data_IF_313543904443
#
_entry.id   IF_313543904443
#
_cell.length_a   1.000
_cell.length_b   1.000
_cell.length_c   1.000
_cell.angle_alpha   90.00
_cell.angle_beta   90.00
_cell.angle_gamma   90.00
#
_symmetry.space_group_name_H-M   'P 1'
#
loop_
_entity.id
_entity.type
_entity.pdbx_description
1 polymer ?
#
# COMPACT_ATOMS: atom_id res chain seq x y z
N UNK A 1 -9.00 -12.56 -27.69
CA UNK A 1 -8.48 -11.45 -27.99
C UNK A 1 -9.25 -10.08 -28.08
N UNK A 2 -8.63 -9.59 -27.53
CA UNK A 2 -9.26 -8.22 -27.47
C UNK A 2 -7.95 -6.96 -27.45
N UNK A 3 -7.84 -7.38 -28.59
CA UNK A 3 -7.15 -6.09 -29.55
C UNK A 3 -7.47 -4.56 -29.53
N UNK A 4 -7.97 -3.98 -27.79
CA UNK A 4 -7.97 -3.12 -27.68
C UNK A 4 -6.59 -2.51 -27.76
N UNK A 5 -6.30 -0.91 -28.73
CA UNK A 5 -5.18 -0.08 -28.62
C UNK A 5 -6.07 0.25 -27.25
N UNK A 6 -5.18 -0.03 -25.73
CA UNK A 6 -5.86 0.52 -24.36
C UNK A 6 -4.94 2.03 -24.43
N UNK A 7 -5.43 3.11 -24.77
CA UNK A 7 -4.42 4.13 -24.12
C UNK A 7 -4.10 4.19 -22.91
N UNK A 8 -3.28 3.73 -22.30
CA UNK A 8 -2.78 4.06 -20.48
C UNK A 8 -2.64 5.48 -20.31
N UNK A 9 -3.38 5.71 -19.70
CA UNK A 9 -3.51 7.46 -18.70
C UNK A 9 -2.36 7.12 -18.23
N UNK A 10 -1.67 5.97 -17.56
CA UNK A 10 -0.37 6.29 -16.95
C UNK A 10 0.30 5.02 -17.24
N UNK A 11 1.55 5.62 -17.52
CA UNK A 11 2.46 4.41 -18.35
C UNK A 11 4.09 4.59 -17.90
N UNK A 12 4.48 3.48 -17.45
CA UNK A 12 6.07 3.83 -16.90
C UNK A 12 6.73 3.28 -17.94
N UNK A 13 7.43 4.11 -18.70
CA UNK A 13 8.25 4.36 -20.30
C UNK A 13 9.06 3.60 -19.36
N UNK A 14 10.50 4.01 -18.57
CA UNK A 14 11.29 3.34 -18.03
C UNK A 14 11.57 2.90 -16.68
N UNK A 15 12.59 2.37 -15.99
CA UNK A 15 13.18 2.24 -14.88
C UNK A 15 14.51 2.10 -15.23
N UNK A 16 15.56 3.08 -13.85
CA UNK A 16 17.06 2.82 -14.34
C UNK A 16 17.30 2.01 -12.51
N UNK A 17 17.91 1.76 -12.55
CA UNK A 17 18.14 1.16 -10.97
C UNK A 17 19.89 1.29 -10.47
N UNK A 18 20.50 2.18 -9.98
CA UNK A 18 21.71 1.58 -9.69
C UNK A 18 21.32 1.53 -8.13
N UNK A 19 22.62 0.36 -7.54
CA UNK A 19 23.07 0.26 -6.32
C UNK A 19 22.06 -0.11 -5.47
N UNK A 20 20.61 -0.87 -5.83
CA UNK A 20 19.72 -1.22 -4.93
C UNK A 20 19.43 -2.77 -5.39
N UNK A 21 19.33 -2.83 -3.54
CA UNK A 21 19.28 -4.47 -3.10
C UNK A 21 20.12 -5.12 -3.92
N UNK A 22 19.70 -5.97 -4.65
CA UNK A 22 20.91 -7.29 -5.37
C UNK A 22 21.26 -6.64 -6.90
N UNK A 23 20.97 -5.26 -7.59
CA UNK A 23 21.35 -5.15 -8.68
C UNK A 23 22.70 -3.86 -8.64
N UNK A 24 23.17 -4.21 -9.52
CA UNK A 24 24.60 -3.22 -9.42
C UNK A 24 23.57 -1.52 -10.41
N UNK A 25 23.54 -2.16 -11.75
CA UNK A 25 22.93 -1.29 -12.67
C UNK A 25 21.60 -2.32 -13.05
N UNK A 26 20.53 -1.69 -13.74
CA UNK A 26 19.27 -2.16 -14.52
C UNK A 26 18.84 -0.99 -14.89
N UNK A 27 18.55 -1.17 -16.05
CA UNK A 27 17.87 -0.56 -17.09
C UNK A 27 16.45 -0.99 -17.52
N UNK A 28 15.19 -0.93 -17.93
CA UNK A 28 14.04 -1.40 -18.05
C UNK A 28 13.41 -0.34 -19.21
N UNK A 29 13.06 -0.69 -20.18
CA UNK A 29 12.37 0.58 -21.42
C UNK A 29 11.37 -0.19 -21.92
N UNK A 30 9.85 0.11 -21.25
CA UNK A 30 8.53 -0.80 -21.81
C UNK A 30 7.83 -0.43 -23.03
N UNK A 31 7.47 -0.80 -23.56
CA UNK A 31 6.86 -0.85 -24.32
C UNK A 31 5.02 -1.04 -24.48
N UNK A 32 4.83 -1.84 -23.82
CA UNK A 32 3.39 -2.65 -23.36
C UNK A 32 3.05 -2.64 -22.08
N UNK A 33 1.87 -2.45 -22.25
CA UNK A 33 1.23 -2.38 -20.92
C UNK A 33 1.53 -3.55 -19.64
N UNK A 34 1.62 -4.54 -20.15
CA UNK A 34 1.97 -5.60 -18.89
C UNK A 34 3.72 -6.21 -19.23
N UNK A 35 4.29 -5.83 -18.26
CA UNK A 35 6.01 -6.37 -18.08
C UNK A 35 5.70 -7.21 -17.09
N UNK A 36 6.16 -8.49 -17.91
CA UNK A 36 7.00 -10.02 -16.97
C UNK A 36 8.13 -10.19 -16.66
N UNK A 37 8.60 -9.91 -15.28
CA UNK A 37 9.96 -9.85 -15.02
C UNK A 37 10.05 -11.15 -14.20
N UNK A 38 10.79 -12.56 -15.06
CA UNK A 38 10.95 -13.89 -14.69
C UNK A 38 12.83 -14.06 -14.69
N UNK A 39 12.45 -14.88 -13.71
CA UNK A 39 14.48 -15.73 -13.64
C UNK A 39 14.36 -16.63 -12.34
N UNK A 40 15.36 -17.08 -11.87
CA UNK A 40 15.49 -18.29 -10.68
C UNK A 40 14.95 -17.65 -9.28
N UNK A 41 15.06 -18.43 -8.54
CA UNK A 41 14.65 -17.51 -7.24
C UNK A 41 16.36 -17.18 -6.33
N UNK A 42 15.62 -15.39 -6.18
CA UNK A 42 16.77 -14.71 -5.51
C UNK A 42 17.14 -13.87 -6.42
N UNK A 43 17.19 -13.83 -8.14
CA UNK A 43 17.58 -12.84 -8.75
C UNK A 43 17.50 -11.44 -8.58
N UNK A 44 16.52 -10.77 -7.59
CA UNK A 44 16.26 -9.37 -6.98
C UNK A 44 14.60 -9.13 -8.35
N UNK A 45 13.91 -10.30 -8.78
CA UNK A 45 12.92 -9.56 -9.29
C UNK A 45 12.05 -8.74 -8.20
N UNK A 46 11.73 -9.01 -7.08
CA UNK A 46 10.67 -7.80 -6.56
C UNK A 46 11.57 -7.37 -6.12
N UNK A 47 12.69 -6.83 -6.05
CA UNK A 47 13.74 -5.72 -5.71
C UNK A 47 13.10 -4.43 -6.80
N UNK A 48 12.85 -5.01 -8.36
CA UNK A 48 12.40 -4.00 -9.04
C UNK A 48 10.99 -3.42 -8.39
N UNK A 49 10.29 -4.24 -8.36
CA UNK A 49 9.14 -4.69 -7.87
C UNK A 49 9.00 -3.07 -6.48
N UNK A 50 10.17 -3.54 -6.06
CA UNK A 50 10.28 -2.28 -4.34
C UNK A 50 10.62 -1.32 -5.16
N UNK A 51 11.54 -1.52 -6.02
CA UNK A 51 12.25 0.02 -6.80
C UNK A 51 11.41 0.93 -7.29
N UNK A 52 9.73 0.35 -8.05
CA UNK A 52 9.19 0.69 -8.31
C UNK A 52 8.03 1.81 -7.40
N UNK A 53 7.92 0.91 -6.23
CA UNK A 53 6.86 1.13 -4.70
C UNK A 53 7.62 2.52 -3.97
N UNK A 54 8.72 2.79 -4.37
CA UNK A 54 9.61 4.03 -3.67
C UNK A 54 9.56 5.04 -4.07
N UNK A 55 8.61 5.43 -5.14
CA UNK A 55 8.00 6.36 -5.69
C UNK A 55 5.92 6.90 -4.91
N UNK A 56 5.79 5.95 -4.72
CA UNK A 56 4.76 6.13 -4.04
C UNK A 56 4.87 6.91 -2.06
N UNK A 57 3.40 6.47 -1.50
CA UNK A 57 3.05 7.58 -0.43
C UNK A 57 3.57 6.06 0.81
N UNK A 58 4.57 6.59 1.34
CA UNK A 58 4.91 5.19 2.43
C UNK A 58 6.20 4.77 2.66
N UNK A 59 6.24 3.70 2.94
CA UNK A 59 8.04 2.87 2.87
C UNK A 59 8.08 2.41 1.87
N UNK A 60 7.27 2.04 0.68
CA UNK A 60 7.34 1.60 -0.33
C UNK A 60 7.00 -0.12 0.04
N UNK A 61 7.07 -1.19 -0.87
CA UNK A 61 6.20 -2.47 -0.85
C UNK A 61 6.68 -3.45 0.44
N UNK A 62 8.28 -3.45 0.77
CA UNK A 62 8.32 -4.25 1.79
C UNK A 62 8.57 -3.35 3.30
N UNK A 63 8.16 -1.93 3.28
CA UNK A 63 8.02 -1.03 4.47
C UNK A 63 9.49 -1.41 5.16
N UNK A 64 10.51 -1.79 4.36
CA UNK A 64 12.13 -1.52 4.87
C UNK A 64 12.64 -0.04 4.99
N UNK A 65 13.81 -0.10 6.01
CA UNK A 65 14.43 1.58 6.11
C UNK A 65 15.29 1.86 5.12
N UNK A 66 15.55 2.96 4.52
CA UNK A 66 15.98 3.41 3.41
C UNK A 66 17.36 2.83 3.02
N UNK A 67 18.19 2.59 4.24
CA UNK A 67 19.45 1.88 4.59
C UNK A 67 19.45 0.26 4.20
N UNK A 68 18.78 0.04 4.25
CA UNK A 68 19.10 -1.72 3.82
C UNK A 68 18.42 -1.60 2.38
N UNK A 69 18.11 -1.05 1.70
CA UNK A 69 17.62 -0.78 -0.13
C UNK A 69 18.93 -0.91 -0.55
N UNK A 70 20.19 0.12 0.41
CA UNK A 70 21.05 0.25 -0.68
C UNK A 70 21.65 -1.45 -0.84
N UNK A 71 22.79 -1.54 -2.14
CA UNK A 71 23.34 -2.82 -2.08
C UNK A 71 24.14 -2.73 -1.03
N UNK A 72 24.98 -4.47 -1.19
CA UNK A 72 26.01 -4.87 0.08
C UNK A 72 27.14 -4.22 -0.65
N UNK A 73 28.14 -3.60 0.60
CA UNK A 73 29.15 -2.84 0.04
C UNK A 73 29.03 -1.65 -0.62
N UNK A 74 27.90 -0.96 -0.71
CA UNK A 74 27.80 0.62 -1.25
C UNK A 74 26.94 1.43 -0.37
N UNK A 75 27.69 2.52 -0.59
CA UNK A 75 27.10 3.79 0.33
C UNK A 75 25.98 4.57 -0.55
N UNK A 76 25.53 4.12 -1.50
CA UNK A 76 24.66 5.15 -2.32
C UNK A 76 23.60 4.36 -2.96
N UNK A 77 22.12 4.74 -3.06
CA UNK A 77 21.46 4.19 -4.24
C UNK A 77 20.57 5.24 -4.79
N UNK A 78 20.38 4.91 -6.29
CA UNK A 78 19.89 5.78 -7.08
C UNK A 78 18.57 5.06 -8.03
N UNK A 79 17.38 5.41 -7.95
CA UNK A 79 16.21 4.85 -8.69
C UNK A 79 15.53 5.76 -9.49
N UNK A 80 15.50 5.94 -10.80
CA UNK A 80 15.04 6.76 -12.12
C UNK A 80 13.97 6.47 -12.78
N UNK A 81 12.85 6.79 -12.86
CA UNK A 81 11.87 6.55 -13.29
C UNK A 81 11.28 7.79 -14.69
N UNK A 82 10.77 7.36 -15.50
CA UNK A 82 9.90 8.16 -16.81
C UNK A 82 8.46 7.68 -17.31
N UNK A 83 7.67 8.29 -16.82
CA UNK A 83 6.61 8.04 -16.48
C UNK A 83 5.59 8.79 -17.88
N UNK A 84 5.06 8.28 -17.93
CA UNK A 84 3.60 9.27 -19.15
C UNK A 84 2.59 8.90 -18.05
N UNK A 85 1.96 10.40 -17.67
CA UNK A 85 0.91 10.80 -16.99
C UNK A 85 -0.31 11.30 -17.65
N UNK A 86 -1.63 11.22 -17.38
CA UNK A 86 -2.35 11.92 -18.15
C UNK A 86 -2.37 13.13 -19.20
N UNK A 87 -2.91 13.60 -20.16
CA UNK A 87 -2.68 14.57 -20.83
C UNK A 87 -1.22 14.28 -21.53
N UNK A 88 -0.91 13.09 -21.94
CA UNK A 88 0.54 12.85 -22.66
C UNK A 88 1.68 13.70 -22.14
N UNK A 89 1.76 14.30 -20.66
CA UNK A 89 2.60 14.98 -19.71
C UNK A 89 3.58 13.79 -19.61
N UNK A 90 5.36 13.50 -19.76
CA UNK A 90 6.35 13.24 -19.32
C UNK A 90 6.96 13.31 -17.96
N UNK A 91 7.07 12.86 -17.22
CA UNK A 91 8.12 12.97 -16.04
C UNK A 91 9.16 12.07 -15.91
N UNK A 92 9.89 13.23 -15.41
CA UNK A 92 11.52 12.37 -14.65
C UNK A 92 11.35 12.70 -13.52
N UNK A 93 11.30 11.36 -12.59
CA UNK A 93 11.62 11.36 -11.57
C UNK A 93 12.20 10.53 -11.27
N UNK A 94 13.31 11.07 -9.90
CA UNK A 94 14.30 10.16 -9.48
C UNK A 94 14.61 10.31 -7.67
N UNK A 95 14.94 9.39 -7.26
CA UNK A 95 14.82 9.42 -6.08
C UNK A 95 16.33 8.18 -5.41
N UNK A 96 17.64 9.24 -4.43
CA UNK A 96 18.41 8.50 -3.80
C UNK A 96 18.49 8.98 -2.58
N UNK A 97 19.19 7.98 -2.12
CA UNK A 97 19.30 7.94 -0.28
C UNK A 97 21.21 7.62 -0.50
N UNK A 98 21.51 8.37 0.80
CA UNK A 98 23.03 8.35 1.09
C UNK A 98 23.13 7.84 2.45
N UNK A 99 23.70 7.12 2.91
CA UNK A 99 23.90 5.46 3.86
C UNK A 99 25.14 7.18 5.02
N UNK A 100 25.83 7.51 4.47
CA UNK A 100 27.08 8.49 4.73
C UNK A 100 26.18 9.58 5.18
N UNK A 101 25.43 9.98 4.49
CA UNK A 101 24.86 11.58 4.87
C UNK A 101 23.32 11.41 5.58
N UNK A 102 23.40 9.57 5.25
CA UNK A 102 22.08 9.88 6.12
C UNK A 102 20.60 10.43 5.07
N UNK A 103 20.43 10.82 3.91
CA UNK A 103 19.64 11.56 3.67
C UNK A 103 18.98 11.10 2.66
N UNK A 104 17.56 11.10 2.50
CA UNK A 104 16.79 10.88 0.19
C UNK A 104 17.30 12.38 -0.06
N UNK A 105 17.01 12.20 -0.87
CA UNK A 105 16.93 13.30 -2.14
C UNK A 105 15.57 12.93 -3.06
N UNK A 106 15.19 13.77 -3.45
CA UNK A 106 13.88 13.40 -4.36
C UNK A 106 14.12 14.41 -5.74
N UNK A 107 13.88 13.91 -6.90
CA UNK A 107 14.69 15.18 -8.19
C UNK A 107 12.71 15.03 -9.16
N UNK A 108 12.49 15.46 -9.60
CA UNK A 108 11.38 15.80 -10.82
C UNK A 108 11.82 16.48 -11.67
N UNK A 109 12.02 16.28 -12.84
CA UNK A 109 12.10 16.87 -13.98
C UNK A 109 13.89 17.93 -13.61
N UNK A 110 14.77 16.51 -12.89
CA UNK A 110 15.85 17.12 -12.52
C UNK A 110 15.59 18.56 -11.33
N UNK A 111 14.60 18.75 -10.79
CA UNK A 111 14.66 19.86 -9.38
C UNK A 111 14.51 18.97 -8.27
N UNK A 112 15.44 19.50 -7.34
CA UNK A 112 15.43 18.50 -5.85
C UNK A 112 13.55 19.49 -5.35
N UNK A 113 13.11 18.35 -4.44
CA UNK A 113 11.97 18.71 -4.03
C UNK A 113 12.05 17.59 -2.67
N UNK A 114 11.12 18.14 -1.93
CA UNK A 114 10.83 17.43 -0.30
C UNK A 114 10.13 16.40 -0.08
N UNK A 115 9.50 16.31 -1.55
CA UNK A 115 8.63 15.02 -1.87
C UNK A 115 7.73 14.76 -3.17
N UNK A 116 7.27 13.19 -3.68
CA UNK A 116 6.95 13.65 -4.89
C UNK A 116 4.76 13.16 -4.70
N UNK A 117 4.69 14.23 -3.27
CA UNK A 117 3.21 14.36 -2.42
C UNK A 117 2.60 14.76 -3.82
N UNK A 118 2.74 16.21 -4.46
CA UNK A 118 2.03 17.10 -5.58
C UNK A 118 2.11 15.62 -6.88
N UNK A 119 2.28 15.16 -6.92
CA UNK A 119 2.66 14.06 -8.31
C UNK A 119 1.74 12.91 -8.07
N UNK A 120 2.05 12.71 -7.20
CA UNK A 120 1.51 11.02 -6.41
C UNK A 120 -0.14 10.56 -6.69
N UNK A 121 -0.65 11.21 -6.90
CA UNK A 121 -2.41 11.79 -7.35
C UNK A 121 -2.41 11.11 -8.86
N UNK A 122 -1.05 12.15 -9.29
CA UNK A 122 -1.24 11.21 -11.09
C UNK A 122 -1.28 10.04 -11.38
N UNK A 123 -0.40 8.86 -10.25
CA UNK A 123 -0.31 7.53 -11.02
C UNK A 123 -0.41 7.24 -9.67
N UNK A 124 -0.89 6.57 -9.10
CA UNK A 124 -1.09 5.61 -7.62
C UNK A 124 -1.07 4.19 -8.27
N UNK A 125 0.17 3.88 -7.13
CA UNK A 125 0.32 2.13 -7.66
C UNK A 125 -0.19 1.08 -6.90
N UNK A 126 -0.59 -0.14 -7.04
CA UNK A 126 -1.21 -0.64 -6.10
C UNK A 126 -0.21 -2.29 -5.98
N UNK A 127 -0.71 -3.10 -4.98
CA UNK A 127 0.35 -3.90 -5.40
C UNK A 127 0.10 -5.28 -4.09
N UNK A 128 0.10 -6.69 -5.09
CA UNK A 128 0.00 -7.89 -4.08
C UNK A 128 1.60 -8.38 -3.60
N UNK A 129 1.85 -8.82 -2.57
CA UNK A 129 2.67 -9.53 -2.36
C UNK A 129 2.67 -11.00 -1.45
N UNK A 130 3.52 -11.80 -1.59
CA UNK A 130 3.56 -13.32 -0.50
C UNK A 130 3.52 -12.56 0.47
N UNK A 131 4.04 -11.45 1.31
CA UNK A 131 3.85 -10.44 2.28
C UNK A 131 2.00 -10.17 2.71
N UNK A 132 1.62 -10.01 1.96
CA UNK A 132 0.25 -9.20 2.03
C UNK A 132 -0.72 -11.09 2.14
N UNK A 133 -0.10 -12.21 1.27
CA UNK A 133 -1.03 -13.04 1.77
C UNK A 133 -1.80 -13.64 2.70
N UNK A 134 -0.35 -13.12 4.24
CA UNK A 134 -0.65 -13.36 5.85
C UNK A 134 -1.53 -12.41 6.37
N UNK A 135 -2.21 -11.67 5.68
CA UNK A 135 -2.64 -10.13 6.79
C UNK A 135 -3.57 -11.27 7.43
N UNK A 136 -4.37 -11.73 6.79
CA UNK A 136 -6.06 -12.22 7.51
C UNK A 136 -5.44 -13.29 8.87
N UNK A 137 -4.34 -14.26 8.55
CA UNK A 137 -4.04 -15.23 10.29
C UNK A 137 -3.23 -14.39 11.05
N UNK A 138 -2.75 -12.90 10.52
CA UNK A 138 -1.01 -12.50 10.56
C UNK A 138 -1.90 -11.00 12.39
N UNK A 139 -0.94 -10.28 12.39
CA UNK A 139 -1.09 -9.62 13.66
C UNK A 139 -2.06 -8.08 13.00
N UNK A 140 -2.61 -7.80 13.98
CA UNK A 140 -3.83 -6.89 13.48
C UNK A 140 -2.62 -5.20 13.53
N UNK A 141 -1.93 -5.28 13.70
CA UNK A 141 -0.90 -4.52 12.75
C UNK A 141 -0.68 -4.24 11.19
N UNK A 142 -0.46 -5.76 10.81
CA UNK A 142 -0.47 -6.13 9.18
C UNK A 142 -2.20 -5.85 8.49
N UNK A 143 -3.07 -5.75 9.10
CA UNK A 143 -3.88 -5.85 8.86
C UNK A 143 -4.50 -3.79 8.82
N UNK A 144 -3.56 -3.41 10.00
CA UNK A 144 -3.47 -1.96 9.78
C UNK A 144 -2.60 -1.57 8.82
N UNK A 145 -1.69 -1.75 8.81
CA UNK A 145 -0.61 -1.15 7.76
C UNK A 145 -1.41 -1.60 6.40
N UNK A 146 -1.74 -2.86 6.15
CA UNK A 146 -2.77 -2.92 4.71
C UNK A 146 -3.65 -1.67 4.47
N UNK A 147 -4.98 -1.75 5.52
CA UNK A 147 -5.36 -0.44 5.09
C UNK A 147 -5.28 0.75 5.00
N UNK A 148 -3.77 1.07 5.99
CA UNK A 148 -3.51 2.14 5.82
C UNK A 148 -2.62 2.64 4.71
N UNK A 149 -2.23 1.98 4.18
CA UNK A 149 -2.01 1.63 2.23
C UNK A 149 -2.78 1.58 2.14
N UNK A 150 -3.91 1.32 1.53
CA UNK A 150 -5.39 1.32 0.73
C UNK A 150 -5.35 2.89 0.61
N UNK A 151 -5.58 3.39 1.62
CA UNK A 151 -6.19 4.71 2.24
C UNK A 151 -5.03 6.28 1.70
N UNK A 152 -3.86 5.69 1.87
CA UNK A 152 -2.87 6.99 1.04
C UNK A 152 -3.01 6.72 -0.16
N UNK A 153 -3.83 5.75 -1.04
CA UNK A 153 -3.54 5.83 -2.52
C UNK A 153 -5.17 7.52 -2.62
N UNK A 154 -5.87 7.07 -1.85
CA UNK A 154 -6.88 8.32 -1.72
C UNK A 154 -6.99 9.46 -1.00
N UNK A 155 -6.35 9.36 0.15
CA UNK A 155 -5.83 10.49 0.92
C UNK A 155 -4.19 10.66 1.20
N UNK A 156 -3.78 11.79 0.46
CA UNK A 156 -2.60 11.83 0.13
C UNK A 156 -1.63 12.50 2.06
N UNK A 157 -2.54 12.32 3.06
CA UNK A 157 -2.38 13.25 4.16
C UNK A 157 -2.18 12.36 5.49
N UNK A 158 -2.70 10.56 4.58
CA UNK A 158 -3.21 9.87 5.92
C UNK A 158 -1.88 9.38 6.49
N UNK A 159 -0.74 9.32 5.58
CA UNK A 159 0.84 8.86 6.59
C UNK A 159 0.98 9.75 7.44
N UNK A 160 0.63 11.08 6.42
CA UNK A 160 1.28 12.25 7.57
C UNK A 160 0.99 12.10 8.76
N UNK A 161 -0.68 11.98 9.10
CA UNK A 161 -1.48 12.24 9.94
C UNK A 161 -0.91 11.13 10.94
N UNK A 162 -0.98 9.59 10.18
CA UNK A 162 -0.60 8.57 11.00
C UNK A 162 1.12 8.84 11.61
N UNK A 163 2.08 9.20 10.95
CA UNK A 163 3.50 9.29 11.50
C UNK A 163 3.02 10.62 12.92
N UNK A 164 2.04 11.40 12.49
CA UNK A 164 1.75 12.82 13.42
C UNK A 164 1.55 12.00 15.16
N UNK A 165 0.28 11.41 14.63
CA UNK A 165 -0.45 10.52 15.51
C UNK A 165 0.99 9.59 16.36
N UNK A 166 1.64 9.01 15.66
CA UNK A 166 2.59 8.12 16.47
C UNK A 166 3.63 8.79 17.13
N UNK A 167 3.73 10.12 16.65
CA UNK A 167 4.77 10.94 17.40
C UNK A 167 4.43 11.77 18.55
N UNK A 168 3.31 11.82 18.92
CA UNK A 168 2.00 12.07 19.67
C UNK A 168 1.95 11.15 20.70
N UNK A 169 2.03 9.81 20.48
CA UNK A 169 1.79 8.88 21.16
C UNK A 169 2.79 8.17 22.24
N UNK A 170 4.07 8.58 21.37
CA UNK A 170 5.44 8.42 22.05
C UNK A 170 5.56 9.47 22.69
N UNK A 171 5.47 10.90 22.85
CA UNK A 171 5.14 12.07 23.60
C UNK A 171 4.41 11.80 24.68
N UNK A 172 3.46 11.27 24.70
CA UNK A 172 2.44 10.83 25.70
C UNK A 172 3.02 9.80 26.76
N UNK A 173 4.02 9.13 26.02
CA UNK A 173 4.71 7.98 26.91
C UNK A 173 5.40 8.24 27.68
N UNK A 174 6.36 9.06 27.33
CA UNK A 174 7.15 9.79 27.76
C UNK A 174 6.94 10.61 29.03
N UNK A 175 6.07 11.96 28.53
CA UNK A 175 5.10 13.14 29.74
C UNK A 175 4.65 11.79 30.91
N UNK A 176 3.68 10.91 30.60
CA UNK A 176 3.29 9.84 31.34
C UNK A 176 4.40 9.16 32.39
N UNK A 177 5.32 8.71 31.68
CA UNK A 177 6.63 8.44 32.77
C UNK A 177 7.32 9.20 33.13
N UNK A 178 7.32 10.32 32.85
CA UNK A 178 8.84 11.27 33.46
C UNK A 178 8.45 12.78 34.48
N UNK A 179 7.21 12.64 33.74
CA UNK A 179 6.51 14.01 34.56
C UNK A 179 5.49 14.05 34.31
N UNK A 180 4.29 13.04 35.38
CA UNK A 180 2.71 13.06 35.35
C UNK A 180 2.30 14.46 36.04
N UNK A 181 2.83 14.84 36.94
CA UNK A 181 2.12 16.48 36.91
C UNK A 181 2.00 17.55 36.01
N UNK A 182 2.86 17.44 34.87
CA UNK A 182 2.44 18.01 34.00
C UNK A 182 1.06 17.46 33.27
N UNK A 183 0.17 18.41 33.75
CA UNK A 183 -1.43 18.21 33.25
C UNK A 183 -1.55 18.80 32.08
N UNK A 184 -0.72 20.35 31.86
CA UNK A 184 -1.01 21.07 30.66
C UNK A 184 -1.25 20.62 29.77
N UNK A 185 0.32 20.10 29.60
CA UNK A 185 1.07 19.65 28.57
C UNK A 185 0.26 18.35 27.90
N UNK A 186 0.06 17.21 28.94
CA UNK A 186 -0.91 15.96 28.79
C UNK A 186 -2.00 16.33 27.83
N UNK A 187 -2.85 17.26 28.30
CA UNK A 187 -4.33 17.62 27.84
C UNK A 187 -3.74 18.33 26.28
N UNK A 188 -2.64 18.99 25.82
CA UNK A 188 -2.50 19.43 24.48
C UNK A 188 -2.42 18.35 23.72
N UNK A 189 -1.39 17.34 24.49
CA UNK A 189 -0.98 16.19 23.46
C UNK A 189 -2.32 15.65 23.26
N UNK A 190 -2.90 14.83 24.18
CA UNK A 190 -4.14 14.58 24.41
C UNK A 190 -5.43 14.83 23.37
N UNK A 191 -5.85 16.37 23.51
CA UNK A 191 -6.70 16.59 22.56
C UNK A 191 -5.77 16.61 20.77
N UNK A 192 -4.89 16.65 20.74
CA UNK A 192 -4.03 16.21 18.92
C UNK A 192 -4.31 15.28 19.03
N UNK A 193 -3.93 14.58 19.93
CA UNK A 193 -4.83 13.13 19.64
C UNK A 193 -5.86 12.51 19.35
N UNK A 194 -6.38 12.70 19.77
CA UNK A 194 -7.75 12.44 19.60
C UNK A 194 -8.81 12.64 18.62
N UNK A 195 -8.03 14.34 17.90
CA UNK A 195 -8.58 14.78 16.86
C UNK A 195 -7.84 14.10 15.35
N UNK A 196 -6.79 13.68 15.54
CA UNK A 196 -5.70 13.36 14.80
C UNK A 196 -6.42 11.54 14.61
N UNK A 197 -6.79 10.92 15.64
CA UNK A 197 -7.14 9.46 15.82
C UNK A 197 -8.59 9.39 14.62
N UNK A 198 -9.39 10.68 15.13
CA UNK A 198 -11.17 10.22 14.87
C UNK A 198 -10.29 10.84 12.97
N UNK A 199 -9.54 12.19 12.87
CA UNK A 199 -9.85 11.99 11.34
C UNK A 199 -8.90 10.71 10.65
N UNK A 200 -7.88 10.00 11.13
CA UNK A 200 -7.36 8.67 10.67
C UNK A 200 -8.50 7.87 10.51
N UNK A 201 -9.54 7.70 11.56
CA UNK A 201 -10.43 6.51 11.55
C UNK A 201 -11.17 6.65 10.45
N UNK A 202 -11.83 8.01 9.82
CA UNK A 202 -13.14 8.58 9.07
C UNK A 202 -12.01 8.42 7.94
N UNK A 203 -10.81 8.74 7.26
CA UNK A 203 -10.02 8.25 6.32
C UNK A 203 -10.27 6.52 5.93
N UNK A 204 -10.31 6.24 7.22
CA UNK A 204 -10.30 4.21 6.68
C UNK A 204 -11.76 3.59 6.87
N UNK A 205 -12.84 4.32 7.45
CA UNK A 205 -14.20 4.01 7.24
C UNK A 205 -14.28 4.34 5.88
N UNK A 206 -14.64 5.82 5.33
CA UNK A 206 -15.18 5.98 3.85
C UNK A 206 -14.31 5.22 2.89
N UNK A 207 -12.94 4.94 2.89
CA UNK A 207 -12.61 4.28 1.88
C UNK A 207 -12.85 2.58 2.13
N UNK A 208 -12.92 2.16 3.22
CA UNK A 208 -13.60 0.46 3.25
C UNK A 208 -15.26 0.43 2.70
N UNK A 209 -15.81 1.76 3.01
CA UNK A 209 -17.16 1.88 2.29
C UNK A 209 -17.29 2.11 0.82
N UNK A 210 -16.01 2.15 0.17
CA UNK A 210 -16.53 2.85 -0.96
C UNK A 210 -15.86 1.31 -1.56
N UNK A 211 -14.70 0.65 -0.93
CA UNK A 211 -14.75 -0.54 -1.74
C UNK A 211 -15.56 -1.52 -1.44
N UNK A 212 -16.73 -1.94 -0.45
CA UNK A 212 -17.79 -2.47 -0.26
C UNK A 212 -18.97 -2.58 -1.35
N UNK A 213 -18.94 -1.50 -2.15
CA UNK A 213 -19.68 -1.27 -3.51
C UNK A 213 -19.30 -1.89 -4.61
N UNK A 214 -17.96 -2.83 -4.87
CA UNK A 214 -17.42 -3.61 -5.20
C UNK A 214 -17.03 -4.91 -4.76
N UNK A 215 -17.37 -5.25 -3.61
CA UNK A 215 -16.90 -6.50 -2.86
C UNK A 215 -17.86 -7.14 -2.60
N UNK A 216 -19.47 -6.51 -2.79
CA UNK A 216 -20.46 -7.18 -2.44
C UNK A 216 -20.91 -7.99 -3.57
N UNK A 217 -20.58 -7.10 -4.66
CA UNK A 217 -21.61 -8.03 -6.06
C UNK A 217 -20.89 -8.77 -6.70
N UNK A 218 -21.13 -9.94 -7.09
CA UNK A 218 -20.74 -10.84 -7.38
C UNK A 218 -19.98 -10.58 -8.87
N UNK A 219 -18.39 -10.99 -8.26
CA UNK A 219 -17.48 -11.03 -9.02
C UNK A 219 -17.17 -12.42 -10.16
N UNK A 220 -17.08 -12.37 -11.34
CA UNK A 220 -16.69 -13.96 -11.74
C UNK A 220 -15.25 -14.17 -11.02
N UNK A 221 -15.16 -15.44 -10.93
CA UNK A 221 -13.59 -15.66 -10.49
C UNK A 221 -13.21 -15.43 -9.27
N UNK A 222 -13.87 -14.27 -8.35
CA UNK A 222 -13.50 -14.50 -7.06
C UNK A 222 -14.24 -14.44 -5.82
N UNK A 223 -14.31 -14.32 -4.72
CA UNK A 223 -15.07 -14.54 -4.09
C UNK A 223 -15.79 -13.12 -3.19
N UNK A 224 -16.81 -12.95 -3.26
CA UNK A 224 -18.12 -12.19 -2.49
C UNK A 224 -17.53 -11.95 -1.07
N UNK A 225 -17.18 -11.09 -0.25
CA UNK A 225 -16.73 -10.78 0.99
C UNK A 225 -17.26 -9.66 1.70
N UNK A 226 -17.19 -9.57 2.91
CA UNK A 226 -17.39 -8.09 3.68
C UNK A 226 -16.12 -7.85 4.53
N UNK A 227 -15.86 -6.74 4.30
CA UNK A 227 -15.01 -5.76 5.58
C UNK A 227 -15.49 -4.94 6.44
N UNK A 228 -15.52 -4.83 7.70
CA UNK A 228 -15.49 -4.06 8.78
C UNK A 228 -14.80 -3.75 9.78
N UNK A 229 -14.96 -3.09 10.89
CA UNK A 229 -14.49 -2.89 11.79
C UNK A 229 -15.11 -3.16 13.26
N UNK A 230 -13.75 -4.39 14.00
CA UNK A 230 -14.56 -4.34 15.06
C UNK A 230 -14.38 -3.28 16.45
N UNK A 231 -15.29 -3.08 17.13
CA UNK A 231 -15.31 -2.40 18.64
C UNK A 231 -14.27 -1.09 18.52
N UNK A 232 -14.74 -0.03 17.33
CA UNK A 232 -13.47 0.67 16.92
C UNK A 232 -14.14 1.89 17.04
N UNK A 233 -12.99 3.18 16.74
CA UNK A 233 -13.64 4.67 16.38
C UNK A 233 -14.56 4.73 15.56
N UNK A 234 -13.77 3.40 14.00
CA UNK A 234 -14.70 4.20 12.95
C UNK A 234 -16.21 3.14 12.97
N UNK A 235 -16.52 2.65 13.55
CA UNK A 235 -17.63 1.70 13.75
C UNK A 235 -18.49 2.74 14.80
N UNK A 236 -18.15 3.86 15.66
CA UNK A 236 -18.78 4.99 16.33
C UNK A 236 -19.04 5.91 15.19
N UNK A 237 -17.94 6.44 14.32
CA UNK A 237 -18.19 7.58 13.40
C UNK A 237 -19.52 7.23 12.38
N UNK A 238 -19.86 5.90 12.73
CA UNK A 238 -21.25 5.39 11.66
C UNK A 238 -22.75 6.52 12.74
N UNK A 239 -22.27 6.54 14.00
CA UNK A 239 -23.21 6.73 14.76
C UNK A 239 -23.77 7.76 15.58
N UNK A 240 -22.15 8.69 15.80
CA UNK A 240 -22.22 9.84 16.31
C UNK A 240 -21.32 11.14 15.48
N UNK A 241 -21.44 11.97 15.68
CA UNK A 241 -20.64 13.10 15.48
C UNK A 241 -19.03 12.66 15.71
N UNK A 242 -18.29 13.42 14.66
CA UNK A 242 -17.01 12.93 15.03
C UNK A 242 -16.59 14.00 16.09
N UNK A 243 -17.29 15.27 16.49
CA UNK A 243 -16.63 15.96 17.69
C UNK A 243 -16.94 15.74 19.01
N UNK A 244 -18.01 15.00 18.87
CA UNK A 244 -18.38 14.28 20.24
C UNK A 244 -17.37 12.57 20.21
N UNK A 245 -16.78 12.21 19.62
CA UNK A 245 -15.98 11.01 19.90
C UNK A 245 -14.53 11.81 20.11
N UNK A 246 -14.21 12.87 19.54
CA UNK A 246 -12.97 13.56 19.92
C UNK A 246 -13.10 13.65 21.47
N UNK A 247 -13.96 14.11 21.96
CA UNK A 247 -14.65 14.63 22.83
C UNK A 247 -14.32 13.54 24.37
N UNK A 248 -15.45 11.89 23.76
CA UNK A 248 -14.65 11.22 24.33
C UNK A 248 -13.65 10.20 24.31
N UNK A 249 -12.79 10.28 23.47
CA UNK A 249 -11.46 9.87 23.25
C UNK A 249 -10.48 10.85 24.31
N UNK A 250 -10.79 11.92 24.51
CA UNK A 250 -10.16 12.81 25.27
C UNK A 250 -10.19 12.09 26.64
N UNK A 251 -11.59 12.37 27.43
CA UNK A 251 -12.10 11.48 27.98
C UNK A 251 -11.34 10.20 28.79
N UNK A 252 -11.09 9.65 27.60
CA UNK A 252 -10.73 8.08 28.27
C UNK A 252 -9.23 7.98 28.22
N UNK A 253 -8.29 9.12 27.17
CA UNK A 253 -7.30 9.24 27.36
C UNK A 253 -6.64 9.80 28.80
N UNK A 254 -7.33 10.86 29.45
CA UNK A 254 -7.56 11.18 31.15
C UNK A 254 -7.34 10.20 32.00
N UNK A 255 -8.90 9.38 31.92
CA UNK A 255 -9.19 7.91 32.46
C UNK A 255 -8.03 7.02 32.47
N UNK A 256 -7.31 6.66 31.54
CA UNK A 256 -6.61 5.68 31.41
C UNK A 256 -5.12 5.99 31.93
N UNK A 257 -4.86 7.17 31.72
CA UNK A 257 -3.40 7.86 32.22
C UNK A 257 -2.35 7.05 33.10
N UNK A 258 -3.37 6.54 34.22
CA UNK A 258 -2.35 5.00 35.22
C UNK A 258 -2.29 3.61 34.60
N UNK A 259 -2.93 3.49 33.67
CA UNK A 259 -2.89 1.82 33.46
C UNK A 259 -1.83 2.44 31.57
N UNK A 260 -2.14 3.53 31.02
CA UNK A 260 -0.86 3.46 29.94
C UNK A 260 0.05 3.92 30.08
N UNK A 261 0.53 4.00 31.56
CA UNK A 261 1.99 4.44 32.07
C UNK A 261 2.24 2.66 32.05
N UNK A 262 1.76 1.99 32.52
CA UNK A 262 2.20 0.60 33.67
C UNK A 262 2.02 -0.33 31.69
N UNK A 263 1.48 0.20 30.61
CA UNK A 263 1.32 -1.09 29.85
C UNK A 263 1.95 -0.28 28.54
N UNK A 264 3.27 0.58 28.75
CA UNK A 264 4.05 1.31 28.17
C UNK A 264 3.47 2.07 27.00
N UNK A 265 2.01 2.60 26.77
CA UNK A 265 1.36 2.74 25.61
C UNK A 265 -0.12 3.12 25.69
N UNK A 266 -1.04 2.98 24.97
CA UNK A 266 -2.49 3.61 25.58
C UNK A 266 -3.18 2.89 25.05
N UNK A 267 -4.34 2.53 25.95
CA UNK A 267 -5.15 1.74 26.16
C UNK A 267 -6.41 2.30 24.81
N UNK A 268 -6.71 3.70 24.19
CA UNK A 268 -7.60 3.93 23.70
C UNK A 268 -6.38 4.53 21.96
N UNK A 269 -7.21 4.93 20.74
CA UNK A 269 -7.22 5.45 20.25
C UNK A 269 -6.91 4.63 18.52
N UNK A 270 -6.63 4.85 17.48
CA UNK A 270 -6.81 4.89 16.37
C UNK A 270 -5.76 3.65 15.91
N UNK A 271 -4.61 3.30 16.79
CA UNK A 271 -3.92 2.41 16.94
C UNK A 271 -4.57 0.70 17.70
N UNK A 272 -5.70 0.83 18.01
CA UNK A 272 -6.53 -0.15 18.24
C UNK A 272 -7.66 -0.58 16.81
N UNK A 273 -7.80 -0.33 15.52
CA UNK A 273 -8.52 -0.69 14.75
C UNK A 273 -8.50 -2.09 14.32
N UNK A 274 -9.51 -2.60 14.18
CA UNK A 274 -8.99 -4.34 13.98
C UNK A 274 -10.27 -4.46 12.48
N UNK A 275 -9.75 -4.54 11.61
CA UNK A 275 -10.24 -5.22 10.51
C UNK A 275 -10.37 -6.09 10.26
N UNK A 276 -12.10 -6.87 9.86
CA UNK A 276 -12.61 -7.96 9.94
C UNK A 276 -12.47 -8.48 8.74
N UNK A 277 -12.59 -9.46 8.09
CA UNK A 277 -13.11 -9.93 6.88
C UNK A 277 -13.59 -11.20 6.49
N UNK A 278 -15.31 -11.41 5.63
CA UNK A 278 -15.59 -12.33 6.27
C UNK A 278 -15.93 -12.83 4.74
N UNK A 279 -15.93 -14.50 4.37
CA UNK A 279 -15.90 -15.01 2.94
C UNK A 279 -17.57 -15.31 3.54
N UNK A 280 -18.18 -14.73 2.14
CA UNK A 280 -19.70 -15.19 2.01
C UNK A 280 -20.01 -16.58 1.39
N UNK A 281 -18.55 -17.06 0.77
CA UNK A 281 -18.93 -18.19 -0.40
C UNK A 281 -19.05 -19.60 0.74
N UNK A 282 -17.97 -19.14 1.62
CA UNK A 282 -17.66 -20.36 2.84
C UNK A 282 -18.47 -19.92 3.69
N UNK A 283 -19.33 -19.06 4.16
CA UNK A 283 -19.60 -18.72 5.28
C UNK A 283 -18.70 -18.94 6.52
N UNK A 284 -17.36 -18.31 6.50
CA UNK A 284 -16.26 -17.90 7.69
C UNK A 284 -15.92 -16.78 7.45
N UNK A 285 -15.17 -16.44 8.32
CA UNK A 285 -14.05 -15.66 8.81
C UNK A 285 -12.79 -15.99 7.88
N UNK A 286 -12.14 -14.63 7.25
CA UNK A 286 -10.91 -14.92 6.25
C UNK A 286 -9.89 -15.41 7.10
N UNK A 287 -9.62 -15.44 8.65
CA UNK A 287 -8.64 -16.23 9.13
C UNK A 287 -8.68 -17.70 9.35
N UNK A 288 -9.74 -18.03 8.91
CA UNK A 288 -10.17 -19.39 9.13
C UNK A 288 -10.10 -20.46 7.45
N UNK A 289 -10.12 -19.28 6.88
CA UNK A 289 -9.88 -19.68 5.24
C UNK A 289 -8.73 -20.67 4.84
N UNK A 290 -8.69 -21.27 3.51
CA UNK A 290 -7.55 -22.31 3.38
C UNK A 290 -6.55 -20.87 2.84
N UNK A 291 -4.98 -21.16 2.97
CA UNK A 291 -4.34 -19.89 2.01
C UNK A 291 -4.58 -19.54 0.68
N UNK A 292 -4.94 -20.57 -0.09
CA UNK A 292 -5.08 -20.20 -1.21
C UNK A 292 -6.94 -19.07 -1.22
N UNK A 293 -7.86 -19.49 -0.43
CA UNK A 293 -8.96 -18.35 -0.19
C UNK A 293 -8.47 -17.23 0.06
N UNK A 294 -7.74 -17.41 1.20
CA UNK A 294 -7.32 -16.19 1.54
C UNK A 294 -6.53 -15.30 0.51
N UNK A 295 -5.53 -15.90 -0.43
CA UNK A 295 -5.53 -15.34 -1.47
C UNK A 295 -6.24 -14.62 -2.62
N UNK A 296 -7.51 -15.43 -2.95
CA UNK A 296 -8.00 -14.55 -3.53
C UNK A 296 -9.25 -13.96 -2.79
N UNK A 297 -9.72 -13.83 -1.65
CA UNK A 297 -10.24 -12.70 -0.51
C UNK A 297 -9.16 -11.60 -0.90
N UNK A 298 -7.67 -11.39 -0.88
CA UNK A 298 -6.92 -10.35 -1.18
C UNK A 298 -7.13 -9.85 -1.92
N UNK A 299 -6.96 -10.57 -3.17
CA UNK A 299 -6.82 -10.15 -4.73
C UNK A 299 -8.25 -9.19 -4.90
N UNK A 300 -9.83 -10.22 -4.32
CA UNK A 300 -10.85 -9.46 -4.76
C UNK A 300 -10.52 -7.95 -3.62
N UNK A 301 -9.89 -7.75 -2.37
CA UNK A 301 -9.70 -6.36 -2.00
C UNK A 301 -8.66 -5.51 -2.85
N UNK A 302 -7.77 -6.16 -3.05
CA UNK A 302 -7.50 -5.19 -4.55
C UNK A 302 -7.59 -4.45 -5.65
N UNK A 303 -8.72 -5.25 -6.63
CA UNK A 303 -9.45 -5.62 -7.38
C UNK A 303 -10.39 -4.75 -6.81
N UNK A 304 -11.09 -4.44 -5.92
CA UNK A 304 -11.83 -3.64 -5.29
C UNK A 304 -10.93 -2.37 -5.29
N UNK A 305 -10.36 -2.24 -4.57
CA UNK A 305 -9.37 -0.83 -4.84
C UNK A 305 -8.61 -0.02 -5.68
N UNK A 306 -8.87 -1.06 -7.07
CA UNK A 306 -8.12 -0.85 -8.21
C UNK A 306 -9.56 0.11 -8.91
N UNK A 307 -10.77 -0.77 -9.09
CA UNK A 307 -11.95 -0.17 -9.34
C UNK A 307 -12.18 1.64 -8.22
N UNK A 308 -12.66 1.23 -7.21
CA UNK A 308 -12.65 2.46 -6.92
C UNK A 308 -11.85 3.87 -6.55
N UNK A 309 -10.75 3.55 -6.77
CA UNK A 309 -9.74 4.21 -7.66
C UNK A 309 -9.82 5.06 -9.03
N UNK A 310 -10.42 3.69 -10.08
CA UNK A 310 -10.59 4.54 -11.08
C UNK A 310 -11.92 5.35 -11.57
N UNK A 311 -12.70 4.69 -10.05
CA UNK A 311 -14.36 5.36 -10.27
C UNK A 311 -14.06 7.09 -10.08
N UNK A 312 -12.82 7.20 -9.21
CA UNK A 312 -13.24 8.27 -8.63
C UNK A 312 -12.69 9.14 -9.00
N UNK A 313 -11.21 8.71 -9.66
CA UNK A 313 -10.10 9.94 -10.10
C UNK A 313 -10.16 9.50 -11.49
N UNK A 314 -10.60 8.83 -12.56
CA UNK A 314 -10.52 8.78 -13.39
C UNK A 314 -9.25 8.09 -13.94
N UNK A 315 -8.30 7.64 -12.95
CA UNK A 315 -7.12 7.24 -12.85
C UNK A 315 -6.37 5.89 -12.62
N UNK A 316 -6.32 4.70 -13.87
CA UNK A 316 -5.88 4.04 -13.20
C UNK A 316 -4.44 3.28 -13.08
N UNK A 317 -4.78 2.52 -11.63
CA UNK A 317 -3.28 2.37 -10.60
C UNK A 317 -2.77 1.42 -11.82
N UNK A 318 -1.43 2.16 -11.88
CA UNK A 318 -0.05 0.99 -11.73
C UNK A 318 -0.08 -0.39 -11.01
N UNK A 319 0.11 -1.43 -11.67
CA UNK A 319 -0.04 -3.02 -10.56
C UNK A 319 0.95 -3.98 -10.81
N UNK A 320 1.91 -4.02 -8.79
CA UNK A 320 2.68 -4.46 -9.23
C UNK A 320 2.65 -5.50 -8.12
N UNK A 321 2.45 -7.25 -8.92
CA UNK A 321 2.25 -8.17 -8.62
C UNK A 321 3.61 -9.43 -8.55
N UNK A 322 3.32 -9.36 -7.55
CA UNK A 322 4.98 -10.39 -7.03
C UNK A 322 4.33 -11.67 -6.79
N UNK A 323 4.83 -12.24 -7.64
CA UNK A 323 4.37 -13.83 -7.79
C UNK A 323 2.77 -14.20 -7.49
N UNK A 324 2.14 -13.22 -7.73
CA UNK A 324 0.51 -13.59 -7.45
C UNK A 324 0.03 -14.48 -8.68
N UNK A 325 0.13 -14.90 -9.59
CA UNK A 325 0.00 -16.30 -10.10
C UNK A 325 0.09 -17.96 -9.87
N UNK A 326 0.78 -17.69 -8.64
CA UNK A 326 1.51 -19.13 -8.27
C UNK A 326 0.14 -19.67 -7.09
N UNK A 327 -0.04 -20.81 -7.42
CA UNK A 327 -1.05 -21.42 -6.69
C UNK A 327 -2.63 -21.02 -7.69
N UNK A 328 -2.61 -20.08 -7.77
CA UNK A 328 -4.37 -19.52 -8.91
C UNK A 328 -4.17 -20.72 -9.99
N UNK A 329 -5.42 -21.17 -10.18
CA UNK A 329 -5.71 -22.00 -11.23
C UNK A 329 -6.13 -21.10 -12.62
N UNK A 330 -5.83 -21.61 -13.80
CA UNK A 330 -5.54 -21.09 -14.83
C UNK A 330 -7.05 -20.41 -15.90
N UNK A 331 -7.63 -20.54 -14.83
CA UNK A 331 -8.94 -19.64 -14.73
C UNK A 331 -9.09 -18.55 -14.27
N UNK A 332 -8.80 -18.59 -13.22
CA UNK A 332 -8.62 -17.08 -11.84
C UNK A 332 -7.50 -16.49 -12.41
N UNK A 333 -6.29 -17.15 -13.07
CA UNK A 333 -4.93 -15.96 -13.53
C UNK A 333 -5.56 -15.24 -15.10
N UNK A 334 -6.19 -16.01 -16.00
CA UNK A 334 -6.88 -15.50 -16.67
C UNK A 334 -7.84 -14.22 -16.61
N UNK A 335 -8.89 -14.74 -15.86
CA UNK A 335 -9.90 -13.53 -14.98
C UNK A 335 -9.33 -12.53 -14.44
N UNK A 336 -7.81 -12.85 -13.68
CA UNK A 336 -7.14 -11.73 -12.87
C UNK A 336 -6.43 -10.34 -14.05
N UNK A 337 -6.02 -11.40 -15.09
CA UNK A 337 -5.28 -10.35 -16.21
C UNK A 337 -6.06 -9.83 -16.83
N UNK A 338 -7.33 -10.37 -17.72
CA UNK A 338 -8.65 -9.63 -18.37
C UNK A 338 -8.90 -8.48 -17.39
N UNK A 339 -9.31 -8.35 -16.41
CA UNK A 339 -10.31 -7.52 -15.52
C UNK A 339 -8.86 -6.46 -15.41
N UNK A 340 -7.55 -6.55 -15.04
CA UNK A 340 -6.26 -5.69 -14.98
C UNK A 340 -6.20 -4.74 -16.35
N UNK A 341 -6.33 -5.42 -17.68
CA UNK A 341 -6.09 -5.41 -18.83
C UNK A 341 -7.23 -4.06 -19.15
N UNK A 342 -8.78 -4.18 -19.00
CA UNK A 342 -9.78 -3.76 -18.97
C UNK A 342 -9.92 -2.38 -18.24
N UNK A 343 -9.93 -2.66 -16.84
CA UNK A 343 -9.33 -1.31 -16.13
C UNK A 343 -8.17 -0.22 -16.76
N UNK A 344 -7.31 -0.53 -17.66
CA UNK A 344 -6.28 -0.26 -18.24
C UNK A 344 -5.51 0.16 -17.31
N UNK A 345 -4.51 -0.66 -16.54
CA UNK A 345 -3.98 -0.40 -15.82
C UNK A 345 -2.35 -1.28 -16.38
N UNK A 346 -1.47 -0.69 -16.19
CA UNK A 346 -0.48 -0.81 -16.52
C UNK A 346 0.77 -2.20 -15.29
N UNK A 347 0.77 -3.22 -15.73
CA UNK A 347 1.03 -4.33 -14.62
C UNK A 347 2.10 -4.80 -15.25
N UNK A 348 2.73 -5.03 -13.38
CA UNK A 348 4.26 -5.61 -13.63
C UNK A 348 4.30 -6.59 -12.84
N UNK A 349 4.53 -7.96 -13.33
CA UNK A 349 4.48 -8.94 -12.33
C UNK A 349 5.86 -9.71 -12.77
N UNK A 350 6.30 -10.46 -11.24
CA UNK A 350 7.18 -11.38 -11.31
C UNK A 350 6.97 -12.93 -11.17
N UNK A 351 7.75 -13.42 -11.39
CA UNK A 351 7.22 -14.81 -11.48
C UNK A 351 8.92 -15.49 -11.54
N UNK A 352 8.95 -17.25 -11.58
CA UNK A 352 10.07 -17.92 -11.31
C UNK A 352 10.16 -18.17 -13.25
N UNK A 353 9.13 -18.46 -13.79
CA UNK A 353 9.23 -19.06 -14.96
C UNK A 353 7.88 -18.30 -15.62
N UNK A 354 8.03 -18.26 -17.61
CA UNK A 354 7.02 -17.51 -18.24
C UNK A 354 5.70 -18.55 -18.14
N UNK A 355 4.56 -17.91 -17.22
CA UNK A 355 3.41 -18.49 -17.15
C UNK A 355 2.81 -18.70 -18.84
N UNK A 356 2.74 -20.23 -19.01
CA UNK A 356 2.25 -20.41 -20.72
C UNK A 356 0.90 -19.48 -21.19
N UNK A 357 0.10 -19.04 -20.22
CA UNK A 357 -1.18 -18.58 -20.47
C UNK A 357 -1.08 -16.85 -20.80
N UNK A 358 0.30 -16.05 -20.56
CA UNK A 358 0.72 -14.82 -20.53
C UNK A 358 1.13 -14.86 -21.97
N UNK A 359 1.82 -16.20 -22.25
CA UNK A 359 2.45 -16.03 -24.02
C UNK A 359 1.27 -15.88 -25.48
N UNK A 360 0.08 -15.96 -24.94
CA UNK A 360 -1.24 -16.01 -25.61
C UNK A 360 -1.54 -13.59 -25.92
N UNK A 361 -1.25 -13.49 -25.21
CA UNK A 361 -1.08 -11.93 -25.43
C UNK A 361 -0.39 -11.22 -25.60
N UNK A 362 -0.63 -10.58 -26.67
CA UNK A 362 0.09 -9.16 -27.43
C UNK A 362 0.44 -8.46 -26.90
N UNK A 363 0.30 -7.90 -25.60
CA UNK A 363 -0.16 -6.92 -24.86
C UNK A 363 1.24 -7.37 -23.57
N UNK A 364 2.18 -8.19 -23.60
CA UNK A 364 2.71 -8.82 -22.59
C UNK A 364 4.36 -8.76 -23.43
N UNK A 365 5.20 -7.90 -22.55
CA UNK A 365 6.78 -7.79 -22.50
C UNK A 365 7.21 -8.28 -21.67
N UNK A 366 8.49 -9.19 -22.10
CA UNK A 366 9.03 -10.67 -21.11
C UNK A 366 10.45 -9.65 -20.34
N UNK A 367 11.08 -9.74 -19.85
CA UNK A 367 12.46 -9.51 -19.17
C UNK A 367 12.76 -10.78 -18.18
N UNK A 368 13.88 -11.37 -18.61
CA UNK A 368 14.30 -11.93 -18.12
C UNK A 368 15.52 -11.60 -17.24
N UNK A 369 15.96 -12.13 -15.78
CA UNK A 369 16.99 -12.07 -15.06
C UNK A 369 17.24 -13.19 -14.93
N UNK A 370 18.69 -12.90 -14.90
CA UNK A 370 19.90 -13.80 -14.72
C UNK A 370 20.96 -13.53 -13.49
N UNK A 371 21.57 -14.25 -12.51
CA UNK A 371 22.75 -13.70 -11.89
C UNK A 371 23.77 -13.68 -12.30
N UNK A 372 24.47 -12.41 -11.82
CA UNK A 372 25.33 -11.49 -12.32
C UNK A 372 26.35 -12.37 -11.70
#
# INVERSE_FOLDING_TARGET
MLDKNISLNNFINSLSIQNFRNHENLEIVTKKPSVVIYGKNGVGKTSILEALSIFTNGKGLRNSKLIEMIKVNEDTFCISLNIKIEKNIFLDLCSTYSKTKKTRKIYINGKEKKSFKDIKRSFPMLWITPYDEKIFGGPSASRRNFIDRIVANFDLNHTTRINEYNKLLKQRSKVLKENEEDKDWLNVIEDQLSKIAVSVCSSRLDIVSRLMKFLEKKSIGFPNLRLEFLDSIENRLLIKPALDIEKELKLNYLKSRKVDVLIGGSLYGCQKTELFCFNYEKNMPADMCSSGEQKLLLISIIMACAKALKDSTNISPIMLLDEVFTHLDSSKKRILFDELIELGSQIWITTTETDNFLKKYDNVQYYELERE
#
